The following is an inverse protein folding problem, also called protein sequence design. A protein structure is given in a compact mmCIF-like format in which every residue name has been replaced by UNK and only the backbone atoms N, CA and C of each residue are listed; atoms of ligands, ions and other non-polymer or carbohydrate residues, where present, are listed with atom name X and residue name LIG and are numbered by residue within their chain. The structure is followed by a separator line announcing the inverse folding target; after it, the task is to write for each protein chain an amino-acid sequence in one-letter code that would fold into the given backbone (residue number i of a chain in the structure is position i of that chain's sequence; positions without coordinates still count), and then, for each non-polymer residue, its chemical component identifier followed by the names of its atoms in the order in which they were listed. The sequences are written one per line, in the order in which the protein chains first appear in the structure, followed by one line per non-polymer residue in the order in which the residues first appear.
data_IF_918715324621
#
_entry.id   IF_918715324621
#
_cell.length_a   1.000
_cell.length_b   1.000
_cell.length_c   1.000
_cell.angle_alpha   90.00
_cell.angle_beta   90.00
_cell.angle_gamma   90.00
#
_symmetry.space_group_name_H-M   'P 1'
#
loop_
_entity.id
_entity.type
_entity.pdbx_description
1 polymer ?
#
# COMPACT_ATOMS: atom_id res chain seq x y z
N UNK A 1 -0.39 15.41 -14.29
CA UNK A 1 -1.45 14.39 -14.32
C UNK A 1 -1.73 13.48 -13.60
N UNK A 2 -3.53 13.35 -13.50
CA UNK A 2 -3.99 12.89 -12.81
C UNK A 2 -4.24 11.17 -13.02
N UNK A 3 -3.69 10.29 -11.87
CA UNK A 3 -3.62 9.29 -12.17
C UNK A 3 -5.28 8.15 -12.03
N UNK A 4 -5.86 8.12 -13.22
CA UNK A 4 -7.03 7.18 -13.41
C UNK A 4 -7.35 6.20 -12.46
N UNK A 5 -8.29 5.66 -12.24
CA UNK A 5 -8.68 4.58 -11.22
C UNK A 5 -7.98 3.33 -11.70
N UNK A 6 -8.38 3.14 -13.39
CA UNK A 6 -8.36 1.84 -14.25
C UNK A 6 -6.51 1.60 -13.68
N UNK A 7 -5.45 2.85 -14.13
CA UNK A 7 -4.52 2.63 -13.44
C UNK A 7 -3.66 2.10 -12.02
N UNK A 8 -4.69 2.82 -11.19
CA UNK A 8 -4.58 2.69 -9.67
C UNK A 8 -4.70 1.03 -9.85
N UNK A 9 -5.85 0.40 -10.17
CA UNK A 9 -6.25 -1.09 -9.96
C UNK A 9 -5.42 -1.69 -10.19
N UNK A 10 -4.71 -1.51 -11.46
CA UNK A 10 -3.17 -2.27 -12.17
C UNK A 10 -2.16 -2.57 -11.30
N UNK A 11 -1.81 -1.05 -10.72
CA UNK A 11 -0.62 -1.09 -9.68
C UNK A 11 -1.41 -1.88 -8.30
N UNK A 12 -2.54 -1.71 -8.08
CA UNK A 12 -2.84 -2.61 -6.56
C UNK A 12 -2.72 -3.92 -7.14
N UNK A 13 -2.75 -4.48 -8.55
CA UNK A 13 -2.66 -5.89 -8.76
C UNK A 13 -1.07 -6.28 -8.88
N UNK A 14 -0.18 -5.12 -9.37
CA UNK A 14 1.20 -5.27 -9.42
C UNK A 14 1.38 -5.26 -7.91
N UNK A 15 0.83 -4.61 -7.09
CA UNK A 15 1.42 -4.30 -5.50
C UNK A 15 1.46 -5.94 -4.57
N UNK A 16 -0.04 -6.44 -5.37
CA UNK A 16 0.04 -7.49 -4.03
C UNK A 16 0.88 -8.65 -4.98
N UNK A 17 1.77 -8.81 -5.80
CA UNK A 17 2.52 -9.51 -6.24
C UNK A 17 3.78 -9.22 -5.27
N UNK A 18 4.42 -7.76 -5.82
CA UNK A 18 5.65 -6.96 -5.19
C UNK A 18 5.73 -6.61 -3.69
N UNK A 19 4.38 -6.79 -3.09
CA UNK A 19 4.41 -6.83 -1.64
C UNK A 19 3.77 -8.29 -0.38
N UNK A 20 3.44 -9.45 -1.38
CA UNK A 20 3.44 -10.47 -0.83
C UNK A 20 4.77 -10.96 -0.19
N UNK A 21 5.79 -10.41 -0.37
CA UNK A 21 6.85 -10.90 -0.06
C UNK A 21 7.68 -10.33 1.57
N UNK A 22 7.05 -9.09 1.41
CA UNK A 22 6.94 -8.49 2.70
C UNK A 22 6.31 -8.88 4.03
N UNK A 23 6.93 -9.05 4.83
CA UNK A 23 6.60 -9.42 6.14
C UNK A 23 5.46 -8.10 7.19
N UNK A 24 4.30 -8.45 7.68
CA UNK A 24 3.82 -7.34 7.96
C UNK A 24 2.49 -7.14 7.62
N UNK A 25 2.36 -6.77 6.06
CA UNK A 25 1.60 -6.56 5.31
C UNK A 25 0.40 -7.09 5.81
N UNK A 26 -1.10 -6.03 5.82
CA UNK A 26 -1.92 -6.74 6.04
C UNK A 26 -2.91 -6.37 5.13
N UNK A 27 -3.02 -5.41 3.90
CA UNK A 27 -3.78 -5.32 3.30
C UNK A 27 -3.18 -4.50 2.32
N UNK A 28 -4.01 -4.13 1.04
CA UNK A 28 -3.16 -3.20 -0.25
C UNK A 28 -4.82 -2.78 -0.51
N UNK A 29 -4.73 -1.55 -0.68
CA UNK A 29 -6.27 -1.29 -1.29
C UNK A 29 -5.53 0.42 -1.49
N UNK A 30 -6.83 1.01 -2.44
CA UNK A 30 -7.00 2.77 -3.01
C UNK A 30 -6.85 3.13 -2.07
N UNK A 31 -6.37 4.59 -2.16
CA UNK A 31 -6.80 5.58 -1.54
C UNK A 31 -6.56 7.19 -2.44
N UNK A 32 -6.96 8.26 -2.16
CA UNK A 32 -6.78 9.18 -3.17
C UNK A 32 -6.36 10.79 -2.56
N UNK A 33 -5.32 10.90 -2.72
CA UNK A 33 -4.47 12.11 -2.51
C UNK A 33 -4.80 12.84 -3.96
N UNK A 34 -5.71 14.27 -3.06
CA UNK A 34 -6.15 15.17 -4.25
C UNK A 34 -6.74 15.06 -4.90
N UNK A 35 -6.66 15.14 -6.58
CA UNK A 35 -7.32 14.47 -7.63
C UNK A 35 -6.73 13.39 -8.15
N UNK A 36 -5.11 12.74 -7.47
CA UNK A 36 -4.83 11.20 -7.73
C UNK A 36 -5.12 10.30 -6.78
N UNK A 37 -5.53 9.28 -7.39
CA UNK A 37 -4.94 7.58 -6.72
C UNK A 37 -4.19 7.45 -6.13
N UNK A 38 -4.08 6.76 -5.27
CA UNK A 38 -2.89 6.09 -4.68
C UNK A 38 -2.92 4.82 -4.24
N UNK A 39 -1.75 4.07 -3.87
CA UNK A 39 -1.85 2.46 -3.71
C UNK A 39 -1.95 2.96 -1.98
N UNK A 40 -2.82 2.55 -1.24
CA UNK A 40 -1.69 2.46 0.27
C UNK A 40 -2.29 0.93 0.56
N UNK A 41 -1.09 1.21 1.87
CA UNK A 41 -0.43 -0.24 2.09
C UNK A 41 -0.43 -0.45 3.83
N UNK A 42 -1.29 -1.37 4.56
CA UNK A 42 -1.39 -1.56 5.48
C UNK A 42 -0.29 -2.15 5.68
N UNK A 43 -0.24 -1.86 7.35
CA UNK A 43 1.39 -2.91 7.89
C UNK A 43 0.66 -3.10 9.07
N UNK A 44 1.11 -4.48 9.62
CA UNK A 44 0.34 -4.66 11.21
C UNK A 44 1.64 -3.97 12.02
N UNK A 45 2.63 -3.80 11.85
CA UNK A 45 3.85 -3.51 12.59
C UNK A 45 5.29 -2.40 11.62
N UNK A 46 5.99 -2.23 12.21
CA UNK A 46 7.02 -1.48 11.69
C UNK A 46 7.79 -2.52 10.63
N UNK A 47 8.22 -2.00 9.26
CA UNK A 47 9.29 -3.01 8.96
C UNK A 47 10.76 -3.59 9.49
N UNK A 48 11.14 -4.18 9.68
CA UNK A 48 12.79 -4.59 9.84
C UNK A 48 13.56 -3.68 9.19
N UNK A 49 14.66 -3.38 9.91
CA UNK A 49 15.19 -2.59 9.16
C UNK A 49 16.16 -3.02 7.98
N UNK A 50 16.12 -2.22 6.92
CA UNK A 50 16.85 -3.11 5.90
C UNK A 50 15.79 -3.53 4.70
N UNK A 51 14.61 -3.24 4.79
CA UNK A 51 13.11 -3.55 4.10
C UNK A 51 12.52 -2.09 3.70
N UNK A 52 12.29 -2.24 2.59
CA UNK A 52 12.02 -1.03 1.74
C UNK A 52 10.76 -1.05 1.25
N UNK A 53 9.66 -0.47 1.28
CA UNK A 53 8.36 -0.36 0.72
C UNK A 53 8.49 0.76 -0.67
N UNK A 54 8.74 -0.08 -1.94
CA UNK A 54 8.77 0.89 -2.74
C UNK A 54 7.52 2.34 -2.67
N UNK A 55 8.19 3.45 -3.39
CA UNK A 55 7.66 4.40 -3.12
C UNK A 55 6.66 4.47 -4.43
N UNK A 56 6.54 4.15 -5.32
CA UNK A 56 5.99 3.93 -6.55
C UNK A 56 5.64 2.55 -7.16
N UNK A 57 4.51 2.02 -7.64
CA UNK A 57 4.09 1.06 -8.04
C UNK A 57 3.46 1.14 -9.53
N UNK A 58 4.05 0.66 -10.98
CA UNK A 58 3.37 0.57 -12.38
C UNK A 58 3.14 2.61 -12.01
N UNK A 59 4.27 3.90 -11.76
CA UNK A 59 3.68 4.72 -11.58
C UNK A 59 2.64 5.71 -10.92
N UNK A 60 1.90 4.60 -9.72
CA UNK A 60 0.99 4.85 -8.89
C UNK A 60 1.85 5.25 -7.81
N UNK A 61 2.09 6.30 -6.42
CA UNK A 61 2.49 6.68 -5.51
C UNK A 61 2.13 5.59 -4.67
N UNK A 62 2.98 4.97 -3.73
CA UNK A 62 2.38 4.08 -2.84
C UNK A 62 2.48 5.00 -1.17
N UNK A 63 1.14 5.01 -0.26
CA UNK A 63 1.56 5.34 0.85
C UNK A 63 1.79 4.55 1.78
N UNK A 64 2.35 4.62 3.20
CA UNK A 64 2.10 3.08 3.67
C UNK A 64 1.75 3.32 5.46
N UNK A 65 0.84 2.86 5.60
CA UNK A 65 0.21 2.93 6.98
C UNK A 65 0.56 2.12 7.98
N UNK A 66 1.10 2.36 9.09
CA UNK A 66 0.92 1.08 10.00
C UNK A 66 -0.40 1.08 11.14
N UNK A 67 -1.35 0.01 10.47
CA UNK A 67 -2.30 -0.08 11.51
C UNK A 67 -2.82 -0.61 12.74
N UNK A 68 -1.41 -1.38 12.80
CA UNK A 68 -0.96 -1.68 14.34
C UNK A 68 -2.40 -3.76 14.06
N UNK A 69 -2.03 -4.32 15.10
CA UNK A 69 -2.86 -5.13 15.42
C UNK A 69 -4.50 -5.07 15.84
N UNK A 70 -5.35 -5.22 14.86
CA UNK A 70 -6.59 -4.61 15.51
C UNK A 70 -6.92 -5.58 16.98
N UNK A 71 -7.26 -5.43 18.15
CA UNK A 71 -7.53 -6.32 19.27
C UNK A 71 -8.97 -5.49 19.47
N UNK A 72 -9.58 -7.05 19.55
CA UNK A 72 -10.66 -6.38 20.14
C UNK A 72 -11.02 -5.94 21.62
N UNK A 73 -11.64 -5.29 22.12
CA UNK A 73 -12.09 -5.06 23.64
C UNK A 73 -13.14 -5.56 23.76
N UNK A 74 -13.49 -5.93 24.58
CA UNK A 74 -14.67 -6.84 25.19
C UNK A 74 -14.93 -5.59 26.36
#
# INVERSE_FOLDING_TARGET
MAISIDQARQAKDSAKNVLADLPGVVGVGLTKIGDDYALKVNLREELPSGVIVPKQIAGVPVCVEIVGTIKKRL
#
